data_IF_068242217173
#
_entry.id   IF_068242217173
#
_cell.length_a   1.000
_cell.length_b   1.000
_cell.length_c   1.000
_cell.angle_alpha   90.00
_cell.angle_beta   90.00
_cell.angle_gamma   90.00
#
_symmetry.space_group_name_H-M   'P 1'
#
loop_
_entity.id
_entity.type
_entity.pdbx_description
1 polymer ?
#
# COMPACT_ATOMS: atom_id res chain seq x y z
N UNK A 1 -10.34 -1.79 5.82
CA UNK A 1 -11.23 -1.41 6.80
C UNK A 1 -11.53 -0.06 6.78
N UNK A 2 -9.97 0.81 7.46
CA UNK A 2 -10.88 1.69 7.36
C UNK A 2 -10.44 2.66 6.22
N UNK A 3 -9.48 2.67 5.11
CA UNK A 3 -9.36 2.62 3.64
C UNK A 3 -11.07 2.73 3.06
N UNK A 4 -11.67 1.62 3.53
CA UNK A 4 -13.10 1.14 2.91
C UNK A 4 -13.95 2.31 3.82
N UNK A 5 -13.99 2.19 4.73
CA UNK A 5 -15.06 2.98 5.68
C UNK A 5 -14.79 4.62 5.35
N UNK A 6 -13.87 5.29 5.15
CA UNK A 6 -13.86 6.50 4.74
C UNK A 6 -13.17 6.94 3.84
N UNK A 7 -13.40 6.06 2.50
CA UNK A 7 -12.77 6.15 1.12
C UNK A 7 -13.06 7.92 1.01
N UNK A 8 -14.26 8.21 1.16
CA UNK A 8 -15.07 10.10 0.73
C UNK A 8 -14.58 10.93 1.31
N UNK A 9 -13.71 10.85 2.23
CA UNK A 9 -13.01 11.42 3.21
C UNK A 9 -11.60 11.65 3.40
N UNK A 10 -10.98 10.69 2.48
CA UNK A 10 -9.70 10.39 2.64
C UNK A 10 -9.08 11.96 1.62
N UNK A 11 -8.42 12.58 1.79
CA UNK A 11 -7.79 13.42 1.11
C UNK A 11 -6.36 13.32 0.92
N UNK A 12 -5.46 13.11 1.68
CA UNK A 12 -4.49 13.31 1.56
C UNK A 12 -3.61 11.60 2.04
N UNK A 13 -2.49 11.48 1.50
CA UNK A 13 -1.96 10.31 1.55
C UNK A 13 -0.21 10.32 2.04
N UNK A 14 0.00 9.82 3.49
CA UNK A 14 1.82 9.97 3.72
C UNK A 14 2.35 8.81 3.83
N UNK A 15 3.01 8.65 3.14
CA UNK A 15 3.51 6.95 3.10
C UNK A 15 4.90 6.96 4.14
N UNK A 16 4.30 6.27 5.10
CA UNK A 16 5.34 6.14 6.67
C UNK A 16 5.34 4.74 7.14
N UNK A 17 6.91 4.27 7.29
CA UNK A 17 7.19 3.23 7.82
C UNK A 17 7.24 2.76 9.05
N UNK A 18 6.70 2.18 10.04
CA UNK A 18 7.12 1.52 11.37
C UNK A 18 7.08 0.25 11.46
N UNK A 19 7.67 -0.29 12.51
CA UNK A 19 7.48 -1.43 13.27
C UNK A 19 7.25 -1.85 14.94
N UNK A 20 6.99 -2.32 15.18
CA UNK A 20 6.45 -3.09 16.25
C UNK A 20 7.29 -4.14 16.87
N UNK A 21 8.04 -4.49 17.51
CA UNK A 21 8.51 -5.50 18.52
C UNK A 21 9.02 -5.25 19.72
N UNK A 22 7.78 -5.56 20.30
CA UNK A 22 7.52 -5.57 21.60
C UNK A 22 8.36 -6.34 22.47
N UNK A 23 8.86 -6.49 23.73
CA UNK A 23 9.37 -7.08 24.93
C UNK A 23 8.89 -7.17 25.87
N UNK A 24 9.17 -8.11 27.05
CA UNK A 24 8.73 -7.79 28.69
C UNK A 24 9.12 -6.71 29.45
N UNK A 25 9.93 -6.00 28.85
CA UNK A 25 10.49 -4.98 29.66
C UNK A 25 9.82 -3.67 29.27
N UNK A 26 9.01 -3.29 27.76
CA UNK A 26 8.68 -2.13 27.50
C UNK A 26 7.01 -2.79 28.33
N UNK A 27 6.76 -1.19 28.29
CA UNK A 27 5.53 -0.57 28.82
C UNK A 27 5.09 -0.05 27.06
N UNK A 28 3.36 -0.07 27.27
CA UNK A 28 2.51 0.09 26.16
C UNK A 28 3.21 1.63 25.36
N UNK A 29 3.76 2.14 25.70
CA UNK A 29 4.14 3.30 25.37
C UNK A 29 6.35 3.71 25.36
N UNK A 30 6.86 2.23 25.24
CA UNK A 30 7.96 2.21 25.91
C UNK A 30 9.02 3.46 26.91
N UNK A 31 8.04 4.05 27.22
CA UNK A 31 8.51 5.24 28.15
C UNK A 31 9.24 6.27 27.62
N UNK A 32 10.00 6.94 28.21
CA UNK A 32 11.76 7.61 27.95
C UNK A 32 12.15 7.21 27.07
N UNK A 33 12.18 6.00 26.64
CA UNK A 33 13.50 4.83 25.80
C UNK A 33 14.02 5.84 24.26
N UNK A 34 15.11 5.74 24.45
CA UNK A 34 15.67 6.24 22.88
C UNK A 34 14.78 5.30 21.90
N UNK A 35 15.02 6.12 20.50
CA UNK A 35 13.78 5.14 19.36
C UNK A 35 14.11 4.14 19.43
N UNK A 36 15.62 4.03 19.32
CA UNK A 36 16.27 2.57 18.77
C UNK A 36 15.47 0.95 19.95
N UNK A 37 15.05 1.77 21.14
CA UNK A 37 14.87 0.53 22.90
C UNK A 37 13.14 0.83 22.38
N UNK A 38 12.16 1.41 21.54
CA UNK A 38 11.15 1.65 21.56
C UNK A 38 10.95 0.09 21.00
N UNK A 39 9.49 -0.11 21.55
CA UNK A 39 8.62 -1.32 20.60
C UNK A 39 8.06 -0.80 19.41
N UNK A 40 6.86 0.17 19.56
CA UNK A 40 6.83 0.64 18.33
C UNK A 40 8.32 1.76 17.78
N UNK A 41 9.02 1.88 16.40
CA UNK A 41 9.75 3.00 16.19
C UNK A 41 9.78 2.98 14.60
N UNK A 42 9.95 4.20 14.00
CA UNK A 42 9.83 4.46 12.55
C UNK A 42 10.79 4.04 11.75
N UNK A 43 10.74 3.87 10.63
CA UNK A 43 11.39 3.15 9.93
C UNK A 43 11.48 3.30 8.27
N UNK A 44 12.44 3.46 8.01
CA UNK A 44 12.67 3.79 6.24
C UNK A 44 11.59 3.37 5.23
N UNK A 45 10.80 3.57 4.65
CA UNK A 45 10.05 2.66 3.38
C UNK A 45 10.04 1.41 3.44
N UNK A 46 9.57 0.13 3.67
CA UNK A 46 10.10 -1.09 3.14
C UNK A 46 10.59 -1.55 4.26
N UNK A 47 11.27 -1.26 5.26
CA UNK A 47 11.94 -1.65 6.51
C UNK A 47 11.35 -1.40 7.51
N UNK A 48 10.35 -1.78 7.75
CA UNK A 48 9.39 -1.65 8.83
C UNK A 48 8.08 -2.85 8.24
N UNK A 49 7.16 -2.94 8.94
CA UNK A 49 5.73 -3.74 8.75
C UNK A 49 4.60 -3.16 8.51
N UNK A 50 4.23 -2.39 8.00
CA UNK A 50 3.12 -1.51 6.73
C UNK A 50 3.05 -2.31 6.02
N UNK A 51 1.74 -2.55 5.69
CA UNK A 51 1.36 -3.20 4.24
C UNK A 51 0.89 -2.60 3.36
N UNK A 52 2.43 -1.92 2.46
CA UNK A 52 2.20 -1.11 1.31
C UNK A 52 1.03 -1.68 0.24
N UNK A 53 1.99 -3.07 0.09
CA UNK A 53 0.82 -3.71 -0.94
C UNK A 53 -0.85 -3.55 -1.18
N UNK A 54 -1.00 -3.99 -0.05
CA UNK A 54 -2.91 -3.83 0.50
C UNK A 54 -3.07 -2.42 0.45
N UNK A 55 -2.63 -1.50 1.19
CA UNK A 55 -2.48 0.20 1.22
C UNK A 55 -2.74 0.74 -0.49
N UNK A 56 -1.74 0.34 -1.44
CA UNK A 56 -1.74 0.76 -2.72
C UNK A 56 -3.01 0.47 -3.20
N UNK A 57 -3.21 -1.09 -3.50
CA UNK A 57 -4.22 -1.72 -3.92
C UNK A 57 -5.81 -1.27 -3.73
N UNK A 58 -5.74 -0.84 -1.94
CA UNK A 58 -6.80 -0.57 -1.81
C UNK A 58 -7.42 1.11 -2.63
N UNK A 59 -6.10 2.01 -2.73
CA UNK A 59 -6.58 3.27 -2.94
C UNK A 59 -6.79 3.16 -4.25
N UNK A 60 -6.12 2.41 -5.05
CA UNK A 60 -6.19 2.08 -6.66
C UNK A 60 -7.24 2.00 -6.71
N UNK A 61 -8.28 0.67 -5.67
CA UNK A 61 -9.79 0.11 -6.06
C UNK A 61 -10.80 1.55 -5.43
N UNK A 62 -10.46 2.89 -5.07
CA UNK A 62 -11.56 3.34 -4.82
C UNK A 62 -10.89 4.94 -5.62
N UNK A 63 -10.01 4.63 -6.33
CA UNK A 63 -10.14 5.34 -7.61
C UNK A 63 -9.57 7.38 -6.94
N UNK A 64 -8.41 7.17 -5.60
CA UNK A 64 -7.82 7.80 -4.98
C UNK A 64 -6.91 8.38 -6.27
N UNK A 65 -7.31 10.23 -5.87
CA UNK A 65 -6.30 10.97 -7.20
C UNK A 65 -5.53 11.78 -6.47
N UNK A 66 -5.40 11.42 -5.09
CA UNK A 66 -4.16 11.80 -4.54
C UNK A 66 -2.15 11.66 -4.48
N UNK A 67 -1.87 12.42 -4.10
CA UNK A 67 -0.39 12.36 -3.72
C UNK A 67 0.29 11.27 -2.90
N UNK A 68 0.73 10.17 -3.39
CA UNK A 68 1.46 9.35 -2.42
C UNK A 68 2.81 10.39 -1.76
N UNK A 69 2.84 11.01 -0.55
CA UNK A 69 4.05 11.92 0.04
C UNK A 69 4.44 11.02 0.80
N UNK A 70 5.94 11.18 0.75
CA UNK A 70 7.17 10.00 1.23
C UNK A 70 6.86 11.22 2.93
N UNK A 71 6.33 10.54 4.03
CA UNK A 71 6.88 11.04 5.44
C UNK A 71 7.99 10.34 5.83
N UNK A 72 9.34 10.86 5.97
CA UNK A 72 10.59 9.80 6.00
C UNK A 72 10.69 9.92 7.78
N UNK A 73 11.21 9.05 8.47
CA UNK A 73 11.29 9.47 9.75
C UNK A 73 12.36 7.07 10.02
N UNK A 74 13.65 7.46 10.32
CA UNK A 74 13.87 6.49 10.83
C UNK A 74 15.18 6.83 12.07
N UNK A 75 15.16 5.79 12.70
CA UNK A 75 16.27 5.84 13.92
C UNK A 75 17.91 4.97 12.93
N UNK A 76 17.65 4.83 12.18
CA UNK A 76 18.99 3.84 11.88
C UNK A 76 19.69 4.06 10.59
N UNK A 77 18.45 4.84 9.84
CA UNK A 77 18.97 5.06 8.02
C UNK A 77 19.30 6.37 8.12
N UNK A 78 20.68 6.40 7.46
CA UNK A 78 20.68 7.91 7.05
C UNK A 78 19.70 9.29 6.01
N UNK A 79 19.76 10.35 6.18
CA UNK A 79 18.28 11.00 5.76
C UNK A 79 18.47 10.93 4.19
N UNK A 80 19.35 11.00 3.31
CA UNK A 80 19.37 11.16 2.23
C UNK A 80 19.33 10.42 1.43
N UNK A 81 19.33 8.81 1.87
CA UNK A 81 19.29 7.62 1.56
C UNK A 81 18.24 7.31 1.37
N UNK A 82 17.61 7.63 3.00
CA UNK A 82 15.68 7.51 3.35
C UNK A 82 15.47 8.18 2.09
N UNK A 83 15.41 9.26 2.11
CA UNK A 83 14.75 10.04 0.57
C UNK A 83 14.68 9.51 -0.55
N UNK A 84 15.80 9.08 -0.80
CA UNK A 84 16.67 8.57 -2.29
C UNK A 84 15.65 7.30 -2.58
N UNK A 85 15.67 6.29 -1.07
CA UNK A 85 14.91 4.64 -1.36
C UNK A 85 13.29 5.08 -1.57
N UNK A 86 13.06 5.65 -0.18
CA UNK A 86 11.59 6.03 -0.18
C UNK A 86 10.85 6.83 -1.56
N UNK A 87 11.74 7.50 -2.47
CA UNK A 87 11.05 8.15 -3.21
C UNK A 87 10.64 7.19 -4.54
N UNK A 88 11.90 6.08 -4.78
CA UNK A 88 11.89 4.61 -5.49
C UNK A 88 10.74 4.09 -5.23
N UNK A 89 11.07 3.67 -3.84
CA UNK A 89 9.66 2.48 -3.34
C UNK A 89 8.23 2.97 -3.38
N UNK A 90 8.17 4.18 -3.37
CA UNK A 90 6.94 4.77 -3.47
C UNK A 90 6.34 4.64 -4.90
N UNK A 91 7.28 4.94 -6.06
CA UNK A 91 6.93 5.01 -7.52
C UNK A 91 6.81 3.73 -7.81
N UNK A 92 7.40 2.75 -7.13
CA UNK A 92 7.35 1.12 -8.17
C UNK A 92 6.10 0.80 -7.32
N UNK A 93 5.45 1.50 -5.79
CA UNK A 93 4.37 0.87 -5.44
C UNK A 93 3.27 1.23 -6.26
N UNK A 94 2.67 2.83 -6.75
CA UNK A 94 2.21 3.22 -7.80
C UNK A 94 1.74 2.34 -8.49
N UNK A 95 0.25 2.10 -8.77
CA UNK A 95 -0.61 1.26 -9.56
C UNK A 95 -1.09 1.34 -10.42
N UNK A 96 -0.35 1.06 -11.99
CA UNK A 96 -1.10 1.44 -13.49
C UNK A 96 -2.48 0.72 -13.63
N UNK A 97 -3.39 1.47 -13.52
CA UNK A 97 -4.57 0.68 -13.13
C UNK A 97 -5.41 0.83 -14.87
N UNK A 98 -5.82 -0.57 -14.81
CA UNK A 98 -6.24 -1.74 -15.96
C UNK A 98 -7.57 -0.54 -16.60
N UNK A 99 -7.44 -0.29 -17.74
CA UNK A 99 -8.95 0.72 -18.68
C UNK A 99 -9.83 -0.43 -18.82
N UNK A 100 -9.83 -1.97 -18.45
CA UNK A 100 -10.83 -3.23 -18.78
C UNK A 100 -10.66 -3.67 -17.48
N UNK A 101 -12.44 -3.77 -17.36
CA UNK A 101 -12.87 -5.03 -16.20
C UNK A 101 -12.17 -6.15 -16.93
N UNK A 102 -11.80 -6.91 -15.69
CA UNK A 102 -11.30 -8.09 -16.01
C UNK A 102 -11.79 -9.34 -16.39
N UNK A 103 -13.67 -9.57 -16.17
CA UNK A 103 -14.19 -10.18 -16.93
C UNK A 103 -14.66 -9.95 -18.44
N UNK A 104 -14.52 -8.32 -18.53
CA UNK A 104 -14.60 -8.16 -20.17
C UNK A 104 -13.59 -9.34 -21.02
N UNK A 105 -12.50 -9.09 -20.69
CA UNK A 105 -11.36 -10.06 -21.23
C UNK A 105 -12.23 -11.35 -21.58
N UNK A 106 -13.12 -11.70 -20.77
CA UNK A 106 -13.34 -12.72 -21.35
C UNK A 106 -14.54 -13.02 -21.87
N UNK A 107 -15.61 -12.33 -22.12
CA UNK A 107 -16.55 -11.75 -23.07
C UNK A 107 -16.03 -11.76 -24.24
N UNK A 108 -15.10 -12.18 -24.72
CA UNK A 108 -14.49 -12.34 -26.04
C UNK A 108 -16.08 -13.11 -26.38
N UNK A 109 -16.59 -11.34 -27.32
CA UNK A 109 -18.33 -11.54 -27.95
C UNK A 109 -18.76 -13.37 -28.21
N UNK A 110 -19.53 -13.12 -27.54
CA UNK A 110 -20.37 -14.86 -27.92
C UNK A 110 -20.89 -15.26 -29.66
N UNK A 111 -20.01 -15.87 -30.15
CA UNK A 111 -20.50 -15.74 -31.55
C UNK A 111 -21.24 -17.24 -31.42
N UNK A 112 -23.03 -16.72 -31.39
CA UNK A 112 -23.88 -17.25 -31.68
C UNK A 112 -24.04 -18.54 -32.29
N UNK A 113 -23.24 -18.14 -33.34
CA UNK A 113 -23.03 -19.59 -34.82
C UNK A 113 -21.90 -20.09 -34.19
N UNK A 114 -20.64 -19.85 -34.12
CA UNK A 114 -20.07 -20.85 -33.15
C UNK A 114 -20.16 -21.59 -31.81
N UNK A 115 -21.38 -20.82 -31.26
CA UNK A 115 -22.06 -21.86 -29.92
C UNK A 115 -23.09 -22.63 -30.68
N UNK A 116 -23.98 -22.48 -31.46
CA UNK A 116 -24.82 -23.28 -32.01
C UNK A 116 -24.23 -24.46 -32.58
N UNK A 117 -23.32 -24.13 -33.24
CA UNK A 117 -22.46 -25.49 -33.92
C UNK A 117 -21.74 -26.50 -32.78
N UNK A 118 -21.30 -25.39 -32.14
CA UNK A 118 -20.69 -26.76 -30.02
C UNK A 118 -21.92 -27.37 -29.89
N UNK A 119 -22.88 -26.69 -29.87
CA UNK A 119 -24.13 -27.58 -29.24
C UNK A 119 -24.67 -28.50 -30.23
N UNK A 120 -24.50 -29.16 -31.66
CA UNK A 120 -25.05 -29.15 -32.41
C UNK A 120 -26.25 -29.23 -32.60
N UNK A 121 -26.96 -28.08 -32.72
CA UNK A 121 -28.24 -27.45 -33.48
C UNK A 121 -28.10 -25.95 -33.96
#
# INVERSE_FOLDING_TARGET
DNIDIYKDRIRMFHVKDAEFNPTGRQGVYSGFQPWINRASRFRSLGDGQVDFGAIFSKLSAIDFDGWAVVEWECCLKHPEDGAREGAQFVKDSIIRVTEQAFDDFADGGTNEAANKRMLGI
#
